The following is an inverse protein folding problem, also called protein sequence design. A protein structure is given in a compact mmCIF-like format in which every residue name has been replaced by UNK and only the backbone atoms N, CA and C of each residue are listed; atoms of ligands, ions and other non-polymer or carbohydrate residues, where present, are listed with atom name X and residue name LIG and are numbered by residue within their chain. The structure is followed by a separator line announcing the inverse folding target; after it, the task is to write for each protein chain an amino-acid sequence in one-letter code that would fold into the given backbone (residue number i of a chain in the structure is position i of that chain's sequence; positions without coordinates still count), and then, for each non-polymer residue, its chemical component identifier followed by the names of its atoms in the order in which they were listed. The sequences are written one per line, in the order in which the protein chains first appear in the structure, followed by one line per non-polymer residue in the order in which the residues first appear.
data_IF_687306413984
#
_entry.id   IF_687306413984
#
_cell.length_a   1.000
_cell.length_b   1.000
_cell.length_c   1.000
_cell.angle_alpha   90.00
_cell.angle_beta   90.00
_cell.angle_gamma   90.00
#
_symmetry.space_group_name_H-M   'P 1'
#
loop_
_entity.id
_entity.type
_entity.pdbx_description
1 polymer ?
#
# COMPACT_ATOMS: atom_id res chain seq x y z
N UNK A 1 -8.16 -14.80 -9.51
CA UNK A 1 -8.57 -13.76 -9.45
C UNK A 1 -7.44 -13.27 -8.36
N UNK A 2 -6.58 -11.99 -8.41
CA UNK A 2 -5.66 -11.86 -7.48
C UNK A 2 -6.38 -10.87 -6.37
N UNK A 3 -6.40 -11.49 -5.31
CA UNK A 3 -7.03 -10.88 -4.12
C UNK A 3 -6.14 -9.57 -3.64
N UNK A 4 -5.66 -8.36 -4.06
CA UNK A 4 -4.76 -7.49 -4.14
C UNK A 4 -5.10 -6.71 -5.19
N UNK A 5 -5.17 -5.10 -4.65
CA UNK A 5 -4.94 -3.92 -5.84
C UNK A 5 -3.56 -3.21 -5.67
N UNK A 6 -3.34 -2.43 -6.06
CA UNK A 6 -1.95 -1.41 -6.35
C UNK A 6 -2.76 0.20 -6.34
N UNK A 7 -2.09 0.41 -5.18
CA UNK A 7 -2.74 1.78 -4.53
C UNK A 7 -1.10 2.73 -5.03
N UNK A 8 -1.48 3.99 -5.37
CA UNK A 8 -0.35 5.14 -5.66
C UNK A 8 -0.89 6.28 -4.82
N UNK A 9 0.49 6.38 -4.18
CA UNK A 9 0.38 7.63 -3.06
C UNK A 9 1.90 8.58 -4.15
N UNK A 10 1.27 9.74 -4.27
CA UNK A 10 2.33 10.50 -5.33
C UNK A 10 3.06 11.07 -3.94
N UNK A 11 4.52 11.72 -4.43
CA UNK A 11 5.08 12.59 -3.85
C UNK A 11 4.07 13.87 -2.96
N UNK A 12 4.44 13.96 -1.81
CA UNK A 12 3.84 15.15 -0.86
C UNK A 12 2.18 14.84 -0.81
N UNK A 13 1.60 13.89 -1.45
CA UNK A 13 0.23 13.70 -1.07
C UNK A 13 -0.54 13.26 -0.14
N UNK A 14 -1.34 13.33 0.59
CA UNK A 14 -1.80 13.22 2.02
C UNK A 14 -2.96 11.80 1.85
N UNK A 15 -3.59 11.16 0.54
CA UNK A 15 -3.77 10.72 0.26
C UNK A 15 -3.61 10.18 -1.11
N UNK A 16 -4.25 8.81 -1.50
CA UNK A 16 -4.14 8.00 -2.41
C UNK A 16 -4.77 8.57 -3.76
N UNK A 17 -3.69 8.64 -4.81
CA UNK A 17 -4.51 9.15 -6.42
C UNK A 17 -4.95 8.26 -7.39
N UNK A 18 -4.56 6.99 -7.27
CA UNK A 18 -5.27 5.95 -7.70
C UNK A 18 -4.77 4.80 -7.64
N UNK A 19 -5.88 3.89 -8.15
CA UNK A 19 -5.67 2.32 -7.73
C UNK A 19 -5.88 1.68 -8.41
N UNK A 20 -4.81 0.27 -8.87
CA UNK A 20 -5.37 -0.61 -10.22
C UNK A 20 -4.82 -1.93 -9.85
N UNK A 21 -6.11 -2.63 -10.92
CA UNK A 21 -6.08 -3.90 -10.78
C UNK A 21 -4.95 -5.15 -11.27
N UNK A 22 -3.45 -4.17 -11.33
CA UNK A 22 -2.04 -4.92 -11.84
C UNK A 22 -1.35 -3.95 -11.59
N UNK A 23 0.45 -4.44 -11.62
CA UNK A 23 0.97 -3.67 -11.36
C UNK A 23 1.36 -2.99 -12.83
N UNK A 24 0.86 -3.58 -13.91
CA UNK A 24 1.57 -3.00 -15.16
C UNK A 24 0.58 -1.95 -16.05
N UNK A 25 -0.22 -1.63 -15.47
CA UNK A 25 -1.64 -0.62 -15.61
C UNK A 25 -1.38 0.25 -14.46
N UNK A 26 -0.79 0.47 -13.65
CA UNK A 26 -0.08 1.35 -12.73
C UNK A 26 1.08 2.05 -13.12
N UNK A 27 1.97 1.66 -13.43
CA UNK A 27 3.28 1.59 -14.39
C UNK A 27 3.13 2.15 -15.19
N UNK A 28 1.90 2.01 -15.99
CA UNK A 28 1.81 2.45 -17.38
C UNK A 28 1.33 4.40 -17.38
N UNK A 29 0.85 4.38 -16.30
CA UNK A 29 0.41 5.17 -15.99
C UNK A 29 1.42 6.36 -15.15
N UNK A 30 2.09 5.89 -14.31
CA UNK A 30 3.14 6.40 -13.45
C UNK A 30 4.02 7.17 -15.06
N UNK A 31 4.19 6.36 -15.46
CA UNK A 31 4.94 6.34 -16.75
C UNK A 31 4.64 7.60 -17.59
N UNK A 32 3.28 7.33 -18.26
CA UNK A 32 2.14 8.80 -18.81
C UNK A 32 2.57 9.78 -18.41
N UNK A 33 2.79 9.98 -17.36
CA UNK A 33 2.43 11.56 -16.43
C UNK A 33 3.94 11.97 -16.23
N UNK A 34 4.98 10.98 -15.92
CA UNK A 34 6.65 11.31 -15.38
C UNK A 34 6.24 11.72 -13.93
N UNK A 35 5.05 10.82 -13.30
CA UNK A 35 4.92 10.96 -11.54
C UNK A 35 6.07 9.81 -10.55
N UNK A 36 5.87 11.04 -9.39
CA UNK A 36 7.14 10.36 -8.12
C UNK A 36 6.10 9.81 -7.20
N UNK A 37 6.69 9.00 -6.61
CA UNK A 37 5.37 8.31 -5.57
C UNK A 37 5.83 7.27 -5.07
N UNK A 38 4.88 6.17 -4.21
CA UNK A 38 4.85 4.98 -3.80
C UNK A 38 3.83 4.46 -4.59
N UNK A 39 4.04 3.18 -5.05
CA UNK A 39 3.05 2.06 -5.60
C UNK A 39 3.01 0.74 -3.95
N UNK A 40 2.19 0.63 -3.94
CA UNK A 40 1.87 -0.13 -2.40
C UNK A 40 1.09 -0.73 -3.05
N UNK A 41 1.56 -2.73 -2.99
CA UNK A 41 0.17 -3.95 -3.26
C UNK A 41 -0.68 -3.67 -1.61
N UNK A 42 -1.87 -3.64 -2.11
CA UNK A 42 -2.85 -4.10 -0.81
C UNK A 42 -3.34 -4.90 -0.99
N UNK A 43 -3.76 -5.85 0.41
CA UNK A 43 -4.72 -7.06 0.04
C UNK A 43 -6.30 -6.56 -0.29
N UNK A 44 -6.85 -7.10 -0.78
CA UNK A 44 -8.26 -6.46 -1.26
C UNK A 44 -9.17 -7.39 -0.13
N UNK A 45 -10.66 -6.47 0.27
CA UNK A 45 -11.19 -6.79 1.57
C UNK A 45 -10.61 -7.39 2.62
N UNK A 46 -9.65 -7.45 3.25
CA UNK A 46 -8.89 -7.27 4.12
C UNK A 46 -8.58 -6.20 4.62
N UNK A 47 -8.11 -6.12 5.73
CA UNK A 47 -7.56 -4.86 7.11
C UNK A 47 -5.78 -4.99 6.70
N UNK A 48 -5.29 -4.42 6.25
CA UNK A 48 -3.50 -4.18 6.47
C UNK A 48 -2.90 -4.65 8.11
N UNK A 49 -4.13 -4.62 8.78
CA UNK A 49 -3.33 -4.77 10.69
C UNK A 49 -4.05 -6.81 10.78
N UNK A 50 -4.87 -7.00 10.08
CA UNK A 50 -5.37 -8.22 10.23
C UNK A 50 -4.39 -9.25 8.90
N UNK A 51 -4.46 -8.69 8.18
CA UNK A 51 -3.10 -9.11 6.85
C UNK A 51 -1.81 -9.65 7.41
N UNK A 52 -1.35 -8.33 8.39
CA UNK A 52 0.11 -8.44 8.93
C UNK A 52 -0.41 -9.22 10.08
N UNK A 53 -0.88 -9.60 10.50
CA UNK A 53 -1.10 -10.72 11.91
C UNK A 53 -1.45 -12.14 11.13
N UNK A 54 -2.31 -12.31 10.44
CA UNK A 54 -2.25 -13.30 9.50
C UNK A 54 -0.93 -14.25 8.92
N UNK A 55 -0.02 -13.26 8.51
CA UNK A 55 1.09 -13.14 7.58
C UNK A 55 2.49 -13.58 8.38
N UNK A 56 2.18 -13.24 9.88
CA UNK A 56 3.60 -13.13 11.26
C UNK A 56 4.20 -11.61 11.21
N UNK A 57 4.03 -10.84 10.26
CA UNK A 57 4.65 -9.55 9.91
C UNK A 57 4.10 -9.07 11.11
N UNK A 58 3.29 -9.11 12.33
CA UNK A 58 2.76 -8.41 13.08
C UNK A 58 2.20 -9.30 14.23
N UNK A 59 2.83 -8.97 15.81
CA UNK A 59 1.87 -9.42 16.93
C UNK A 59 1.76 -8.25 17.69
N UNK A 60 0.36 -8.31 18.34
CA UNK A 60 0.29 -7.26 19.45
C UNK A 60 0.51 -7.68 20.44
N UNK A 61 1.92 -6.75 21.42
CA UNK A 61 2.30 -6.92 22.60
C UNK A 61 1.37 -6.51 23.52
N UNK A 62 0.15 -5.52 23.75
CA UNK A 62 -0.43 -4.75 24.65
C UNK A 62 -1.62 -4.79 23.95
N UNK A 63 -2.88 -4.33 24.78
CA UNK A 63 -4.10 -4.29 24.26
C UNK A 63 -4.33 -2.45 23.78
N UNK A 64 -3.02 -1.83 23.83
CA UNK A 64 -3.25 -0.19 23.04
C UNK A 64 -2.98 -0.54 21.38
N UNK A 65 -2.44 -2.05 21.11
CA UNK A 65 -2.21 -2.44 19.95
C UNK A 65 -3.33 -2.95 19.32
N UNK A 66 -4.52 -3.12 20.37
CA UNK A 66 -5.98 -3.89 19.70
C UNK A 66 -7.57 -2.77 19.37
N UNK A 67 -7.09 -1.56 20.19
CA UNK A 67 -7.66 -0.14 19.86
C UNK A 67 -8.02 -0.20 18.66
N UNK A 68 -9.32 0.54 18.26
CA UNK A 68 -9.64 0.93 17.02
C UNK A 68 -8.83 2.04 16.40
N UNK A 69 -8.60 2.75 17.15
CA UNK A 69 -7.33 4.03 17.06
C UNK A 69 -6.25 3.45 16.46
N UNK A 70 -5.45 2.72 16.94
CA UNK A 70 -4.20 2.19 16.95
C UNK A 70 -4.30 1.16 15.11
N UNK A 71 -5.42 0.18 15.23
CA UNK A 71 -5.74 -0.47 14.19
C UNK A 71 -6.20 0.59 12.75
N UNK A 72 -7.05 1.70 12.74
CA UNK A 72 -7.42 2.43 11.44
C UNK A 72 -6.28 3.37 11.38
N UNK A 73 -4.40 3.44 12.19
CA UNK A 73 -3.48 3.60 11.92
C UNK A 73 -2.71 3.11 11.31
N UNK A 74 -2.88 2.04 11.02
CA UNK A 74 -1.98 0.90 11.09
C UNK A 74 -1.89 0.60 9.85
N UNK A 75 -0.07 1.19 9.73
CA UNK A 75 0.58 0.33 7.89
C UNK A 75 1.64 -0.83 8.31
N UNK A 76 1.98 -1.49 7.06
CA UNK A 76 3.04 -2.49 6.86
C UNK A 76 4.01 -2.20 6.58
N UNK A 77 5.44 -1.60 6.55
CA UNK A 77 6.08 -2.16 5.66
C UNK A 77 6.48 -3.20 5.19
N UNK A 78 6.14 -4.41 5.74
CA UNK A 78 5.74 -5.82 4.62
C UNK A 78 5.03 -5.63 3.51
N UNK A 79 4.35 -4.65 3.25
CA UNK A 79 3.57 -4.39 1.96
C UNK A 79 4.71 -4.76 1.16
N UNK A 80 4.29 -5.16 -0.23
CA UNK A 80 5.27 -5.46 -1.49
C UNK A 80 4.96 -3.80 -2.24
N UNK A 81 5.86 -2.84 -1.88
CA UNK A 81 6.19 -1.47 -2.63
C UNK A 81 7.17 -0.80 -3.65
N UNK A 82 6.74 -0.18 -4.15
CA UNK A 82 7.68 0.44 -5.64
C UNK A 82 7.60 1.70 -5.00
N UNK A 83 8.76 2.45 -5.29
CA UNK A 83 9.63 3.63 -5.35
C UNK A 83 9.46 3.71 -6.71
N UNK A 84 8.85 5.41 -7.18
CA UNK A 84 8.81 5.69 -8.48
C UNK A 84 9.79 7.46 -8.38
N UNK A 85 10.18 7.46 -9.65
CA UNK A 85 10.90 8.92 -9.58
C UNK A 85 10.83 9.59 -10.98
N UNK A 86 10.03 10.76 -10.98
CA UNK A 86 9.91 11.08 -12.71
C UNK A 86 9.46 9.80 -13.91
N UNK A 87 8.38 9.07 -13.13
CA UNK A 87 7.96 7.91 -13.82
C UNK A 87 8.24 6.95 -14.02
N UNK A 88 9.68 6.66 -13.62
CA UNK A 88 10.27 5.10 -13.94
C UNK A 88 10.52 4.74 -12.44
N UNK A 89 10.51 3.37 -12.39
CA UNK A 89 10.80 2.72 -10.68
C UNK A 89 12.15 2.96 -10.30
N UNK A 90 12.29 3.15 -9.19
CA UNK A 90 13.69 3.21 -8.46
C UNK A 90 13.93 1.92 -8.00
#
# INVERSE_FOLDING_TARGET
MSNYIYVFQGNGARLCRAVFSSVDKAEAWIKKYGLSGLLTKYPLNEGVYDWAIENHYFRPKNDQQKTPIFIQKFSSASLEHFHYESGERG
#
